data_IF_999591050544
#
_entry.id   IF_999591050544
#
_cell.length_a   1.000
_cell.length_b   1.000
_cell.length_c   1.000
_cell.angle_alpha   90.00
_cell.angle_beta   90.00
_cell.angle_gamma   90.00
#
_symmetry.space_group_name_H-M   'P 1'
#
loop_
_entity.id
_entity.type
_entity.pdbx_description
1 polymer ?
#
# COMPACT_ATOMS: atom_id res chain seq x y z
N UNK A 1 4.63 -8.52 -9.81
CA UNK A 1 3.07 -8.07 -9.20
C UNK A 1 2.48 -9.01 -9.42
N UNK A 2 1.01 -8.45 -8.49
CA UNK A 2 0.05 -9.61 -8.45
C UNK A 2 -0.95 -9.92 -9.79
N UNK A 3 -1.39 -10.51 -9.99
CA UNK A 3 -1.99 -10.80 -11.28
C UNK A 3 -3.16 -9.74 -11.68
N UNK A 4 -4.00 -9.49 -10.79
CA UNK A 4 -5.01 -8.78 -10.25
C UNK A 4 -4.37 -7.23 -10.79
N UNK A 5 -3.27 -6.80 -10.52
CA UNK A 5 -2.94 -5.56 -10.72
C UNK A 5 -2.26 -5.39 -12.59
N UNK A 6 -1.97 -6.70 -12.68
CA UNK A 6 -1.90 -6.49 -14.39
C UNK A 6 -2.81 -6.58 -15.16
N UNK A 7 -4.00 -7.07 -14.86
CA UNK A 7 -5.36 -7.13 -15.69
C UNK A 7 -5.51 -5.59 -15.78
N UNK A 8 -4.95 -4.53 -15.02
CA UNK A 8 -5.33 -2.97 -14.91
C UNK A 8 -4.65 -2.82 -15.84
N UNK A 9 -3.11 -3.50 -16.36
CA UNK A 9 -2.77 -2.20 -17.77
C UNK A 9 -3.02 -3.35 -18.58
N UNK A 10 -3.85 -4.45 -19.49
CA UNK A 10 -4.18 -4.81 -20.31
C UNK A 10 -4.98 -3.30 -21.44
N UNK A 11 -4.37 -3.35 -22.93
CA UNK A 11 -4.90 -2.28 -23.72
C UNK A 11 -6.44 -2.41 -23.68
N UNK A 12 -6.85 -1.26 -24.03
CA UNK A 12 -8.27 -1.23 -24.13
C UNK A 12 -9.19 -1.39 -22.55
N UNK A 13 -9.06 -2.66 -22.48
CA UNK A 13 -9.73 -3.10 -21.07
C UNK A 13 -9.86 -2.42 -19.69
N UNK A 14 -8.16 -2.26 -19.09
CA UNK A 14 -7.25 -1.31 -18.12
C UNK A 14 -7.98 -0.22 -18.34
N UNK A 15 -7.80 0.69 -18.96
CA UNK A 15 -8.40 2.08 -19.18
C UNK A 15 -9.46 2.21 -19.55
N UNK A 16 -10.72 1.20 -19.91
CA UNK A 16 -12.01 1.55 -19.87
C UNK A 16 -12.92 0.91 -18.52
N UNK A 17 -11.81 -0.23 -17.35
CA UNK A 17 -12.42 -0.03 -16.02
C UNK A 17 -11.97 0.66 -15.52
N UNK A 18 -10.96 1.42 -15.02
CA UNK A 18 -10.20 1.91 -14.60
C UNK A 18 -11.28 3.48 -14.44
N UNK A 19 -10.88 4.10 -16.07
CA UNK A 19 -11.34 5.37 -16.12
C UNK A 19 -12.73 5.16 -16.06
N UNK A 20 -13.57 4.31 -17.01
CA UNK A 20 -15.22 4.72 -16.95
C UNK A 20 -15.85 3.71 -15.87
N UNK A 21 -15.48 2.79 -15.00
CA UNK A 21 -16.06 1.66 -14.10
C UNK A 21 -15.50 2.51 -12.67
N UNK A 22 -14.86 2.95 -12.42
CA UNK A 22 -14.52 3.25 -11.19
C UNK A 22 -13.54 2.21 -10.50
N UNK A 23 -13.13 0.77 -11.36
CA UNK A 23 -13.39 -0.43 -10.87
C UNK A 23 -12.06 -1.03 -9.81
N UNK A 24 -10.84 0.02 -10.26
CA UNK A 24 -9.74 -0.40 -8.86
C UNK A 24 -10.26 0.36 -7.61
N UNK A 25 -10.65 1.44 -7.31
CA UNK A 25 -10.97 1.99 -6.08
C UNK A 25 -12.06 1.30 -5.70
N UNK A 26 -13.25 0.46 -6.71
CA UNK A 26 -14.57 -0.30 -5.86
C UNK A 26 -13.95 -1.41 -5.83
N UNK A 27 -13.24 -2.24 -6.24
CA UNK A 27 -12.49 -3.54 -5.87
C UNK A 27 -11.54 -3.32 -4.90
N UNK A 28 -11.07 -2.32 -4.44
CA UNK A 28 -9.91 -1.97 -3.50
C UNK A 28 -10.75 -1.85 -1.89
N UNK A 29 -12.00 -1.50 -1.80
CA UNK A 29 -12.55 -1.27 -0.68
C UNK A 29 -13.51 -2.60 -0.51
N UNK A 30 -12.79 -4.12 -1.13
CA UNK A 30 -13.11 -5.35 -0.39
C UNK A 30 -11.76 -5.94 -0.46
N UNK A 31 -11.21 -5.44 -1.56
CA UNK A 31 -10.05 -6.61 -1.55
C UNK A 31 -8.82 -5.87 -0.96
N UNK A 32 -8.71 -4.64 -0.42
CA UNK A 32 -7.58 -4.53 0.48
C UNK A 32 -8.28 -4.83 2.17
N UNK A 33 -9.28 -5.01 2.47
CA UNK A 33 -10.23 -5.25 3.92
C UNK A 33 -10.00 -6.56 4.33
N UNK A 34 -9.50 -6.95 5.20
CA UNK A 34 -9.30 -8.86 5.54
C UNK A 34 -10.90 -8.76 6.31
N UNK A 35 -11.21 -8.24 7.53
CA UNK A 35 -12.09 -7.67 8.33
C UNK A 35 -13.52 -7.39 7.71
N UNK A 36 -14.52 -7.82 8.37
CA UNK A 36 -15.83 -8.18 7.36
C UNK A 36 -16.68 -6.67 7.68
N UNK A 37 -15.64 -5.86 9.03
CA UNK A 37 -16.40 -4.39 9.34
C UNK A 37 -15.06 -3.41 9.26
N UNK A 38 -14.06 -3.76 8.53
CA UNK A 38 -12.93 -3.39 8.78
C UNK A 38 -13.03 -1.63 7.97
N UNK A 39 -14.06 -1.28 7.69
CA UNK A 39 -14.17 0.22 6.91
C UNK A 39 -15.41 0.39 7.12
N UNK A 40 -16.07 1.76 7.86
CA UNK A 40 -17.40 2.10 7.93
C UNK A 40 -17.90 2.77 6.98
N UNK A 41 -19.28 3.18 6.65
CA UNK A 41 -19.47 3.93 5.44
C UNK A 41 -18.98 4.65 4.44
N UNK A 42 -18.87 5.65 6.71
CA UNK A 42 -18.37 7.39 6.02
C UNK A 42 -16.65 7.05 5.03
N UNK A 43 -15.89 6.17 5.53
CA UNK A 43 -14.80 5.45 5.09
C UNK A 43 -14.23 5.45 3.46
N UNK A 44 -15.51 4.25 3.25
CA UNK A 44 -15.65 4.01 1.92
C UNK A 44 -16.95 5.14 0.95
N UNK A 45 -17.04 5.88 1.35
CA UNK A 45 -17.24 7.55 1.15
C UNK A 45 -16.38 8.03 0.57
N UNK A 46 -15.41 8.45 1.29
CA UNK A 46 -14.57 9.15 1.68
C UNK A 46 -13.50 9.12 0.74
N UNK A 47 -13.12 7.40 0.36
CA UNK A 47 -12.07 6.70 -0.50
C UNK A 47 -12.18 6.77 -1.77
N UNK A 48 -14.15 6.64 -2.29
CA UNK A 48 -14.75 6.91 -3.33
C UNK A 48 -14.34 8.32 -4.05
N UNK A 49 -14.35 9.13 -3.53
CA UNK A 49 -15.01 10.62 -3.27
C UNK A 49 -13.78 11.69 -4.58
N UNK A 50 -12.42 11.59 -4.07
CA UNK A 50 -11.61 11.95 -5.10
C UNK A 50 -11.77 11.43 -6.40
N UNK A 51 -12.40 9.83 -6.68
CA UNK A 51 -12.11 9.19 -7.98
C UNK A 51 -13.82 9.60 -8.26
N UNK A 52 -14.49 10.66 -8.62
CA UNK A 52 -16.15 10.62 -8.90
C UNK A 52 -16.45 10.33 -10.47
N UNK A 53 -15.07 10.76 -11.41
CA UNK A 53 -15.14 11.27 -12.74
C UNK A 53 -14.01 10.69 -13.31
N UNK A 54 -13.94 10.20 -14.98
CA UNK A 54 -13.15 9.79 -15.51
C UNK A 54 -11.40 10.78 -15.43
N UNK A 55 -12.02 12.00 -15.49
CA UNK A 55 -10.55 12.31 -15.56
C UNK A 55 -10.29 12.78 -13.94
N UNK A 56 -10.85 12.82 -13.05
CA UNK A 56 -9.98 12.59 -11.53
C UNK A 56 -9.25 11.07 -11.49
N UNK A 57 -9.63 9.84 -12.35
CA UNK A 57 -8.99 8.71 -12.34
C UNK A 57 -7.81 8.89 -13.23
N UNK A 58 -7.36 9.12 -13.87
CA UNK A 58 -6.00 9.45 -14.84
C UNK A 58 -4.69 9.29 -14.02
N UNK A 59 -4.93 9.64 -12.72
CA UNK A 59 -3.71 9.50 -11.64
C UNK A 59 -3.55 7.66 -11.24
N UNK A 60 -4.85 7.45 -11.53
CA UNK A 60 -4.76 5.81 -10.75
C UNK A 60 -4.16 4.98 -12.07
N UNK A 61 -4.78 5.48 -13.25
CA UNK A 61 -4.16 4.45 -14.32
C UNK A 61 -2.48 5.10 -14.53
N UNK A 62 -2.13 6.10 -14.57
CA UNK A 62 -0.55 6.29 -14.89
C UNK A 62 0.18 5.79 -13.17
N UNK A 63 -0.34 5.23 -11.93
CA UNK A 63 0.35 4.96 -11.21
C UNK A 63 0.10 3.20 -11.64
N UNK A 64 -0.92 2.51 -12.18
CA UNK A 64 -0.96 1.48 -12.09
C UNK A 64 -0.12 0.96 -13.31
N UNK A 65 0.17 1.95 -14.50
CA UNK A 65 1.48 2.12 -15.41
C UNK A 65 2.60 1.87 -15.24
N UNK A 66 2.85 3.15 -14.42
CA UNK A 66 4.46 3.33 -13.79
C UNK A 66 5.09 2.02 -12.68
N UNK A 67 3.98 1.13 -12.56
CA UNK A 67 4.77 -0.14 -12.16
C UNK A 67 5.82 -1.05 -13.26
N UNK A 68 7.03 -1.00 -12.69
CA UNK A 68 7.69 -1.06 -13.35
C UNK A 68 8.09 -2.92 -13.64
N UNK A 69 8.34 -3.61 -14.55
CA UNK A 69 8.44 -4.78 -14.46
C UNK A 69 9.69 -5.50 -15.84
N UNK A 70 10.28 -4.47 -16.16
CA UNK A 70 12.17 -4.87 -16.61
C UNK A 70 12.63 -3.92 -16.26
N UNK A 71 13.86 -3.64 -16.28
CA UNK A 71 15.01 -2.86 -16.50
C UNK A 71 14.53 -1.59 -17.67
N UNK A 72 14.51 -2.36 -18.62
CA UNK A 72 13.76 -1.17 -19.79
C UNK A 72 12.46 -0.35 -19.40
N UNK A 73 11.23 -0.57 -18.63
CA UNK A 73 11.04 0.46 -18.03
C UNK A 73 11.70 1.69 -17.39
N UNK A 74 10.11 2.88 -18.10
CA UNK A 74 10.96 4.33 -17.72
C UNK A 74 11.33 4.63 -16.19
N UNK A 75 10.48 3.96 -15.15
CA UNK A 75 10.70 3.78 -13.88
C UNK A 75 11.43 2.84 -13.15
N UNK A 76 12.06 1.96 -13.81
CA UNK A 76 12.99 1.17 -13.35
C UNK A 76 14.04 1.77 -12.33
N UNK A 77 14.98 2.43 -13.05
CA UNK A 77 16.19 3.08 -12.52
C UNK A 77 15.45 4.03 -11.25
N UNK A 78 14.75 4.45 -11.13
CA UNK A 78 14.29 5.33 -9.91
C UNK A 78 13.55 4.31 -9.06
N UNK A 79 13.08 3.35 -9.21
CA UNK A 79 12.76 1.96 -8.17
C UNK A 79 13.92 1.55 -7.68
N UNK A 80 14.89 0.95 -8.47
CA UNK A 80 16.58 0.87 -8.13
C UNK A 80 17.07 1.83 -7.06
N UNK A 81 16.76 2.74 -7.02
CA UNK A 81 18.03 3.76 -6.83
C UNK A 81 17.17 3.88 -5.37
N UNK A 82 16.00 4.19 -5.20
CA UNK A 82 14.94 4.02 -4.11
C UNK A 82 14.89 2.90 -3.07
N UNK A 83 15.07 1.43 -3.39
CA UNK A 83 15.82 0.28 -3.21
C UNK A 83 17.26 0.36 -2.73
N UNK A 84 17.84 0.92 -3.37
CA UNK A 84 19.75 1.17 -3.05
C UNK A 84 19.81 2.26 -1.94
N UNK A 85 18.82 3.19 -1.54
CA UNK A 85 19.01 3.81 -0.44
C UNK A 85 18.97 3.49 0.81
N UNK A 86 17.64 2.37 0.65
CA UNK A 86 16.52 2.03 2.33
C UNK A 86 18.18 1.95 3.46
N UNK A 87 18.97 1.13 3.01
CA UNK A 87 19.79 0.91 4.04
C UNK A 87 20.15 2.70 4.91
N UNK A 88 20.49 3.82 3.86
CA UNK A 88 20.61 5.02 4.89
C UNK A 88 20.41 5.10 5.80
N UNK A 89 18.39 4.93 5.61
CA UNK A 89 17.78 5.33 6.99
C UNK A 89 18.25 4.28 7.94
N UNK A 90 19.01 3.44 8.39
CA UNK A 90 18.96 2.24 9.27
C UNK A 90 19.02 3.02 10.57
N UNK A 91 19.87 4.27 10.89
CA UNK A 91 20.38 4.51 11.79
C UNK A 91 18.87 5.72 12.84
N UNK A 92 18.01 5.59 11.58
CA UNK A 92 16.73 6.55 12.61
C UNK A 92 15.83 5.09 13.05
N UNK A 93 15.37 5.54 14.03
CA UNK A 93 14.50 4.34 14.73
C UNK A 93 13.22 4.51 13.43
N UNK A 94 12.66 3.14 13.99
CA UNK A 94 11.97 2.51 12.21
C UNK A 94 10.72 1.64 13.11
N UNK A 95 9.52 2.13 12.88
CA UNK A 95 8.66 0.77 13.12
C UNK A 95 7.84 0.51 11.53
N UNK A 96 7.94 -0.45 11.39
CA UNK A 96 7.00 -1.25 10.39
C UNK A 96 6.09 -2.32 10.90
N UNK A 97 4.78 -1.21 10.18
CA UNK A 97 3.23 -2.11 11.27
C UNK A 97 2.97 -2.50 9.56
N UNK A 98 2.35 -3.69 10.01
CA UNK A 98 2.14 -4.83 8.49
C UNK A 98 0.44 -5.27 8.77
N UNK A 99 -0.08 -5.42 7.75
CA UNK A 99 -1.19 -6.50 7.87
C UNK A 99 -0.78 -7.73 7.18
N UNK A 100 -0.86 -8.67 7.89
CA UNK A 100 -0.03 -10.06 7.44
C UNK A 100 -1.53 -10.50 6.57
N UNK A 101 -2.52 -9.98 6.10
CA UNK A 101 -3.45 -10.80 5.56
C UNK A 101 -3.92 -10.00 3.81
N UNK A 102 -2.46 -8.61 3.84
CA UNK A 102 -2.26 -8.56 2.33
C UNK A 102 -1.50 -9.40 1.15
N UNK A 103 -2.42 -9.27 -0.02
CA UNK A 103 -2.23 -9.96 -0.80
C UNK A 103 -1.38 -9.06 -2.14
N UNK A 104 -1.55 -8.14 -2.32
CA UNK A 104 -0.58 -7.31 -2.98
C UNK A 104 1.01 -7.02 -2.06
N UNK A 105 1.25 -6.47 -1.17
CA UNK A 105 2.85 -6.42 -0.13
C UNK A 105 2.66 -7.39 0.77
N UNK A 106 2.54 -8.95 0.26
CA UNK A 106 2.48 -9.82 1.11
C UNK A 106 3.65 -9.84 2.14
N UNK A 107 3.75 -10.64 2.93
CA UNK A 107 4.41 -10.90 4.18
C UNK A 107 6.11 -11.16 3.41
N UNK A 108 6.28 -11.92 2.48
CA UNK A 108 8.01 -11.47 1.54
C UNK A 108 8.45 -9.99 1.61
N UNK A 109 7.84 -8.95 1.35
CA UNK A 109 7.65 -7.53 1.45
C UNK A 109 8.22 -7.20 2.85
N UNK A 110 7.70 -7.32 3.46
CA UNK A 110 7.95 -7.28 5.01
C UNK A 110 9.43 -7.92 5.42
N UNK A 111 9.55 -9.31 4.97
CA UNK A 111 10.86 -9.84 5.39
C UNK A 111 11.70 -8.69 4.82
N UNK A 112 12.05 -8.42 3.17
CA UNK A 112 12.75 -7.83 2.59
C UNK A 112 13.09 -5.89 3.53
N UNK A 113 12.23 -5.94 3.59
CA UNK A 113 12.60 -4.56 5.20
C UNK A 113 13.42 -4.62 6.34
N UNK A 114 12.64 -6.16 6.84
CA UNK A 114 13.75 -6.45 8.05
C UNK A 114 14.94 -6.87 7.54
N UNK A 115 15.12 -7.35 6.88
CA UNK A 115 16.20 -7.76 5.88
C UNK A 115 17.64 -6.68 6.01
N UNK A 116 17.00 -5.95 5.30
CA UNK A 116 17.39 -4.35 5.32
C UNK A 116 17.82 -2.92 6.51
N UNK A 117 16.45 -3.46 7.43
CA UNK A 117 16.77 -2.42 8.59
C UNK A 117 16.67 -3.66 9.81
N UNK A 118 17.37 -4.43 10.89
CA UNK A 118 17.16 -5.47 11.48
C UNK A 118 16.67 -4.85 12.83
N UNK A 119 16.93 -3.53 13.42
CA UNK A 119 16.99 -2.94 14.37
C UNK A 119 15.37 -2.43 14.14
N UNK A 120 14.66 -2.67 13.06
CA UNK A 120 13.38 -1.89 12.84
C UNK A 120 12.17 -2.53 13.85
N UNK A 121 11.36 -1.71 14.61
CA UNK A 121 10.30 -2.71 15.17
C UNK A 121 9.00 -3.25 14.38
N UNK A 122 9.44 -4.13 14.50
CA UNK A 122 7.68 -5.05 13.76
C UNK A 122 6.75 -5.49 14.32
N UNK A 123 5.78 -5.11 13.95
CA UNK A 123 4.24 -5.12 14.39
C UNK A 123 3.58 -5.78 13.35
N UNK A 124 2.83 -7.04 13.72
CA UNK A 124 2.37 -8.14 12.78
C UNK A 124 0.90 -7.83 13.16
N UNK A 125 -0.18 -7.31 12.15
CA UNK A 125 -1.37 -7.50 12.30
C UNK A 125 -1.69 -8.68 11.54
N UNK A 126 -2.36 -9.37 11.93
CA UNK A 126 -2.58 -11.17 11.70
C UNK A 126 -3.63 -11.58 10.63
N UNK A 127 -4.71 -10.28 11.50
CA UNK A 127 -6.22 -10.32 10.56
C UNK A 127 -6.17 -9.05 9.86
N UNK A 128 -5.39 -8.35 9.70
CA UNK A 128 -5.51 -6.83 8.75
C UNK A 128 -5.02 -7.22 7.51
N UNK A 129 -5.28 -6.48 6.67
CA UNK A 129 -5.03 -6.79 5.15
C UNK A 129 -4.57 -5.61 4.72
N UNK A 130 -4.72 -5.09 3.12
CA UNK A 130 -3.67 -3.55 2.83
C UNK A 130 -3.93 -2.24 3.58
N UNK A 131 -4.99 -2.08 3.85
CA UNK A 131 -5.44 -1.25 4.31
C UNK A 131 -5.50 -0.70 5.69
N UNK A 132 -4.39 -1.16 6.12
CA UNK A 132 -3.66 -0.94 7.49
C UNK A 132 -3.77 -0.38 8.13
N UNK A 133 -3.81 1.21 7.91
CA UNK A 133 -4.28 2.25 9.20
C UNK A 133 -5.58 2.35 9.38
N UNK A 134 -6.92 2.02 8.17
CA UNK A 134 -8.09 2.60 8.27
C UNK A 134 -8.47 1.12 9.30
N UNK A 135 -8.49 0.10 8.15
CA UNK A 135 -8.78 -1.49 9.24
C UNK A 135 -8.06 -2.05 10.53
N UNK A 136 -6.71 -1.55 10.77
CA UNK A 136 -6.56 -1.58 12.09
C UNK A 136 -6.32 -0.26 12.82
N UNK A 137 -7.27 0.81 12.63
CA UNK A 137 -7.07 2.14 13.30
C UNK A 137 -6.50 1.88 14.87
N UNK A 138 -7.07 1.04 15.38
CA UNK A 138 -7.05 0.97 16.65
C UNK A 138 -5.51 0.78 16.99
N UNK A 139 -4.98 -0.37 16.69
CA UNK A 139 -3.56 -1.38 17.04
C UNK A 139 -2.96 -0.54 16.44
N UNK A 140 -2.83 0.52 15.32
CA UNK A 140 -1.90 1.59 14.11
C UNK A 140 -2.01 2.90 15.19
N UNK A 141 -2.78 3.33 16.22
CA UNK A 141 -2.71 4.40 16.76
C UNK A 141 -2.35 3.94 18.46
N UNK A 142 -2.27 3.11 18.54
CA UNK A 142 -1.58 2.48 19.96
C UNK A 142 -0.17 2.08 19.57
N UNK A 143 0.42 1.52 18.43
CA UNK A 143 1.26 1.42 18.15
C UNK A 143 2.74 3.13 18.01
N UNK A 144 1.94 3.95 17.09
CA UNK A 144 2.41 5.07 16.36
C UNK A 144 2.59 5.66 17.74
N UNK A 145 1.80 6.01 18.97
CA UNK A 145 1.96 6.51 19.85
C UNK A 145 3.05 6.14 20.90
N UNK A 146 3.26 5.30 20.95
CA UNK A 146 4.17 4.53 21.92
C UNK A 146 5.21 4.54 21.13
N UNK A 147 5.30 4.39 19.92
CA UNK A 147 6.65 4.67 18.90
C UNK A 147 7.06 6.09 19.37
N UNK A 148 6.48 6.97 19.16
CA UNK A 148 6.80 8.46 19.20
C UNK A 148 7.01 8.76 20.91
N UNK A 149 6.76 8.12 21.61
CA UNK A 149 6.55 8.54 22.95
C UNK A 149 8.33 8.11 23.34
N UNK A 150 9.04 6.49 22.86
CA UNK A 150 10.05 6.38 23.29
C UNK A 150 11.17 6.86 22.23
N UNK A 151 10.81 7.65 21.10
CA UNK A 151 11.34 7.94 19.97
C UNK A 151 12.06 9.51 20.68
N UNK A 152 10.88 10.27 20.90
CA UNK A 152 10.78 11.51 21.49
C UNK A 152 11.54 11.96 22.42
N UNK A 153 11.08 11.23 23.43
CA UNK A 153 11.80 10.87 24.70
C UNK A 153 13.42 11.66 24.94
N UNK A 154 14.38 11.31 23.89
CA UNK A 154 15.76 11.48 23.63
C UNK A 154 16.29 12.79 22.96
#
# INVERSE_FOLDING_TARGET
IPFRIRVCRWPVFGPAALLGANAFSLAALRMAVARRDGLTADERRGLLTPYDSPARRIGQLAFVRDIPLSPSHPTWQTLADIEQGLPSLGKLPIALIWGMRDWCFDPRCLKRFVDVWPSAEVHRLNDVGHYVVLEGATEVHAIVEQFFDRTTAR
#
